data_IF_947816668315
#
_entry.id   IF_947816668315
#
_cell.length_a   1.000
_cell.length_b   1.000
_cell.length_c   1.000
_cell.angle_alpha   90.00
_cell.angle_beta   90.00
_cell.angle_gamma   90.00
#
_symmetry.space_group_name_H-M   'P 1'
#
loop_
_entity.id
_entity.type
_entity.pdbx_description
1 polymer ?
#
# COMPACT_ATOMS: atom_id res chain seq x y z
N UNK A 1 1.54 21.88 21.64
CA UNK A 1 0.07 20.70 21.13
C UNK A 1 0.21 20.22 19.55
N UNK A 2 1.09 19.29 19.02
CA UNK A 2 1.29 18.59 17.91
C UNK A 2 -0.08 17.92 17.64
N UNK A 3 -1.49 18.40 16.94
CA UNK A 3 -2.53 17.98 16.69
C UNK A 3 -2.30 16.63 15.95
N UNK A 4 -2.90 15.58 16.43
CA UNK A 4 -3.36 14.07 16.19
C UNK A 4 -4.30 14.75 14.55
N UNK A 5 -5.34 15.37 14.42
CA UNK A 5 -5.94 15.81 13.31
C UNK A 5 -5.54 16.16 12.08
N UNK A 6 -4.64 16.46 11.73
CA UNK A 6 -3.52 17.16 10.93
C UNK A 6 -2.65 16.03 10.04
N UNK A 7 -2.35 15.10 10.22
CA UNK A 7 -1.44 13.85 9.07
C UNK A 7 -2.27 13.95 8.16
N UNK A 8 -1.60 13.79 7.22
CA UNK A 8 -2.59 13.20 5.81
C UNK A 8 -1.40 11.71 5.57
N UNK A 9 -2.38 10.79 5.31
CA UNK A 9 -2.04 9.35 4.31
C UNK A 9 -2.75 9.20 3.13
N UNK A 10 -1.67 8.53 2.74
CA UNK A 10 -1.99 7.83 1.56
C UNK A 10 -1.45 6.36 1.41
N UNK A 11 -2.96 5.71 0.81
CA UNK A 11 -2.75 4.03 0.98
C UNK A 11 -2.15 3.06 0.13
N UNK A 12 -1.35 2.27 0.00
CA UNK A 12 -1.75 1.43 -1.34
C UNK A 12 -1.59 0.34 -0.93
N UNK A 13 -1.41 -0.87 -2.10
CA UNK A 13 -1.49 -2.13 -2.00
C UNK A 13 -0.69 -2.58 -3.56
N UNK A 14 -0.47 -4.18 -3.44
CA UNK A 14 0.18 -4.57 -4.31
C UNK A 14 -0.79 -5.68 -4.98
N UNK A 15 -1.71 -6.09 -5.72
CA UNK A 15 -2.45 -7.33 -6.08
C UNK A 15 -2.42 -7.75 -7.50
N UNK A 16 -1.84 -8.96 -7.42
CA UNK A 16 -2.13 -9.91 -8.89
C UNK A 16 -3.74 -9.83 -9.63
N UNK A 17 -4.86 -9.77 -8.97
CA UNK A 17 -5.78 -9.36 -9.49
C UNK A 17 -6.20 -11.00 -9.35
N UNK A 18 -6.48 -11.65 -9.01
CA UNK A 18 -6.84 -13.00 -8.53
C UNK A 18 -8.00 -13.26 -8.34
N UNK A 19 -9.10 -13.92 -8.95
CA UNK A 19 -10.38 -14.25 -8.36
C UNK A 19 -10.91 -13.92 -7.02
N UNK A 20 -9.99 -14.63 -6.07
CA UNK A 20 -10.26 -14.11 -4.67
C UNK A 20 -9.58 -13.17 -4.37
N UNK A 21 -8.51 -11.98 -4.96
CA UNK A 21 -8.16 -10.56 -4.99
C UNK A 21 -9.35 -9.59 -4.76
N UNK A 22 -10.06 -10.41 -6.17
CA UNK A 22 -10.80 -9.05 -6.75
C UNK A 22 -12.55 -9.23 -5.25
N UNK A 23 -12.65 -10.34 -4.82
CA UNK A 23 -13.59 -10.27 -3.95
C UNK A 23 -13.44 -9.22 -2.59
N UNK A 24 -12.17 -9.57 -2.08
CA UNK A 24 -11.58 -8.75 -1.04
C UNK A 24 -11.60 -6.92 -1.68
N UNK A 25 -11.06 -7.04 -2.58
CA UNK A 25 -10.38 -5.40 -3.19
C UNK A 25 -11.64 -4.65 -3.20
N UNK A 26 -13.13 -5.13 -2.99
CA UNK A 26 -14.41 -4.56 -2.62
C UNK A 26 -14.38 -3.84 -1.48
N UNK A 27 -13.70 -4.92 -0.47
CA UNK A 27 -13.60 -3.74 1.00
C UNK A 27 -12.70 -3.34 1.16
N UNK A 28 -11.30 -3.83 0.68
CA UNK A 28 -10.08 -3.17 0.76
C UNK A 28 -10.27 -1.31 0.60
N UNK A 29 -11.34 -1.55 -1.05
CA UNK A 29 -11.33 0.07 -1.36
C UNK A 29 -12.56 0.93 -0.83
N UNK A 30 -13.32 0.26 0.30
CA UNK A 30 -14.20 0.87 1.36
C UNK A 30 -13.11 1.53 2.73
N UNK A 31 -12.56 0.56 3.03
CA UNK A 31 -11.26 0.98 4.04
C UNK A 31 -9.99 2.22 3.31
N UNK A 32 -9.68 1.96 1.91
CA UNK A 32 -8.67 2.94 1.40
C UNK A 32 -9.33 4.15 1.07
N UNK A 33 -11.12 4.19 1.03
CA UNK A 33 -11.43 5.71 0.91
C UNK A 33 -11.41 6.25 1.64
N UNK A 34 -11.24 6.16 3.37
CA UNK A 34 -10.74 6.71 4.59
C UNK A 34 -9.66 7.20 4.36
N UNK A 35 -8.29 7.15 3.22
CA UNK A 35 -7.13 7.83 3.71
C UNK A 35 -7.41 9.12 2.28
N UNK A 36 -6.13 9.78 2.80
CA UNK A 36 -6.12 11.02 2.17
C UNK A 36 -5.81 10.91 0.49
N UNK A 37 -5.85 9.65 -0.06
CA UNK A 37 -5.70 9.76 -1.46
C UNK A 37 -4.88 7.91 -1.24
N UNK A 38 -5.57 6.98 -2.45
CA UNK A 38 -4.96 5.92 -2.36
C UNK A 38 -5.02 4.99 -3.83
N UNK A 39 -4.20 4.25 -3.85
CA UNK A 39 -3.92 3.62 -5.72
C UNK A 39 -3.78 1.99 -5.50
N UNK A 40 -3.85 0.99 -6.35
CA UNK A 40 -3.88 0.00 -6.46
C UNK A 40 -3.03 -0.78 -7.52
N UNK A 41 -1.78 -1.05 -6.92
CA UNK A 41 -0.76 -1.44 -7.76
C UNK A 41 -1.17 -2.65 -9.01
N UNK A 42 -1.14 -3.20 -9.46
CA UNK A 42 -0.74 -4.56 -10.46
C UNK A 42 0.04 -4.74 -11.68
N UNK A 43 0.25 -5.97 -11.92
CA UNK A 43 1.27 -6.63 -13.39
C UNK A 43 0.59 -5.52 -14.24
N UNK A 44 1.64 -5.73 -15.33
CA UNK A 44 0.89 -4.42 -17.11
C UNK A 44 0.46 -6.08 -17.39
N UNK A 45 0.50 -7.10 -17.14
CA UNK A 45 -0.11 -8.34 -17.78
C UNK A 45 -1.60 -9.18 -16.83
N UNK A 46 -1.68 -8.36 -15.89
CA UNK A 46 -3.39 -8.70 -15.04
C UNK A 46 -4.40 -8.41 -16.26
N UNK A 47 -5.28 -9.19 -15.87
CA UNK A 47 -6.73 -9.17 -16.53
C UNK A 47 -7.69 -8.06 -15.57
N UNK A 48 -8.86 -7.67 -16.29
CA UNK A 48 -9.63 -6.84 -16.11
C UNK A 48 -10.09 -5.72 -16.30
N UNK A 49 -11.19 -4.83 -16.14
CA UNK A 49 -11.69 -3.65 -16.69
C UNK A 49 -10.30 -2.56 -16.02
N UNK A 50 -10.28 -1.69 -17.07
CA UNK A 50 -9.61 -0.52 -16.65
C UNK A 50 -10.46 0.29 -15.85
N UNK A 51 -9.65 0.32 -14.36
CA UNK A 51 -10.37 0.93 -13.13
C UNK A 51 -9.59 1.98 -12.84
N UNK A 52 -9.65 3.16 -12.52
CA UNK A 52 -9.03 4.41 -12.08
C UNK A 52 -8.00 4.45 -11.44
N UNK A 53 -8.75 3.56 -10.29
CA UNK A 53 -7.20 3.48 -9.08
C UNK A 53 -6.64 2.35 -9.31
N UNK A 54 -6.44 1.83 -10.55
CA UNK A 54 -5.18 1.00 -10.77
C UNK A 54 -4.38 1.50 -11.56
N UNK A 55 -2.73 1.71 -11.00
CA UNK A 55 -1.50 1.71 -11.79
C UNK A 55 -0.59 -0.05 -11.94
N UNK A 56 -0.52 0.09 -13.34
CA UNK A 56 -0.07 -1.05 -14.27
C UNK A 56 1.63 -0.80 -13.85
N UNK A 57 2.07 -1.93 -13.35
CA UNK A 57 3.33 -1.60 -13.26
C UNK A 57 4.59 -3.06 -13.74
N UNK A 58 6.04 -3.14 -14.40
CA UNK A 58 6.03 -3.63 -15.21
C UNK A 58 6.43 -4.75 -13.73
N UNK A 59 6.94 -6.31 -14.09
CA UNK A 59 7.29 -6.73 -13.23
C UNK A 59 8.57 -7.69 -13.83
N UNK A 60 9.75 -7.87 -12.36
CA UNK A 60 10.69 -8.37 -13.01
C UNK A 60 10.23 -10.10 -13.92
N UNK A 61 10.91 -10.39 -14.94
CA UNK A 61 10.51 -11.47 -15.90
C UNK A 61 10.99 -12.88 -14.91
N UNK A 62 9.59 -13.80 -14.49
CA UNK A 62 9.65 -14.63 -13.83
C UNK A 62 9.81 -16.12 -14.68
N UNK A 63 10.17 -17.26 -13.39
CA UNK A 63 10.36 -18.40 -14.58
C UNK A 63 9.52 -19.20 -14.37
N UNK A 64 8.22 -18.66 -13.79
CA UNK A 64 7.00 -19.58 -14.01
C UNK A 64 5.82 -18.81 -14.32
N UNK A 65 4.85 -20.11 -15.14
CA UNK A 65 3.72 -18.53 -15.87
C UNK A 65 2.49 -18.12 -14.91
N UNK A 66 2.21 -16.94 -15.04
CA UNK A 66 1.36 -15.87 -14.46
C UNK A 66 -0.03 -16.98 -14.05
N UNK A 67 -0.19 -17.68 -14.85
CA UNK A 67 -1.24 -18.51 -14.36
C UNK A 67 -1.27 -20.00 -13.09
N UNK A 68 0.14 -19.87 -12.68
CA UNK A 68 0.53 -20.96 -12.11
C UNK A 68 0.46 -20.86 -10.44
N UNK A 69 0.18 -21.82 -9.76
CA UNK A 69 -0.08 -22.18 -8.73
C UNK A 69 1.14 -20.83 -7.63
N UNK A 70 2.45 -21.54 -8.14
CA UNK A 70 3.16 -20.51 -7.54
C UNK A 70 4.13 -19.84 -7.94
N UNK A 71 2.92 -18.74 -9.08
CA UNK A 71 3.87 -17.57 -9.40
C UNK A 71 3.86 -16.76 -8.17
N UNK A 72 4.91 -15.98 -8.05
CA UNK A 72 5.10 -14.91 -7.33
C UNK A 72 4.94 -15.54 -5.55
N UNK A 73 5.20 -16.96 -5.62
CA UNK A 73 4.92 -17.26 -4.11
C UNK A 73 6.34 -16.99 -3.66
N UNK A 74 5.81 -16.90 -2.20
CA UNK A 74 7.02 -16.19 -1.18
C UNK A 74 7.83 -15.08 -1.98
N UNK A 75 7.02 -14.30 -2.82
CA UNK A 75 7.64 -13.19 -3.41
C UNK A 75 7.16 -11.81 -3.73
N UNK A 76 6.50 -11.70 -2.84
CA UNK A 76 4.91 -10.30 -2.39
C UNK A 76 6.28 -8.91 -2.91
N UNK A 77 7.61 -9.24 -2.01
CA UNK A 77 8.23 -8.40 -3.21
C UNK A 77 8.87 -7.95 -3.99
N UNK A 78 8.15 -8.60 -4.96
CA UNK A 78 8.49 -8.68 -6.44
C UNK A 78 7.60 -7.65 -7.42
N UNK A 79 6.59 -7.51 -6.79
CA UNK A 79 5.59 -6.67 -6.96
C UNK A 79 5.59 -5.27 -6.00
N UNK A 80 6.14 -5.51 -5.03
CA UNK A 80 6.03 -4.55 -3.82
C UNK A 80 7.08 -3.25 -4.07
N UNK A 81 8.19 -3.69 -4.66
CA UNK A 81 9.12 -2.72 -5.10
C UNK A 81 9.18 -1.85 -6.10
N UNK A 82 8.04 -2.74 -7.43
CA UNK A 82 7.80 -1.61 -8.58
C UNK A 82 6.50 -0.04 -8.26
N UNK A 83 6.04 -0.92 -7.04
CA UNK A 83 5.00 -0.17 -6.65
C UNK A 83 5.85 1.03 -6.11
N UNK A 84 6.19 0.57 -5.12
CA UNK A 84 7.25 1.56 -4.13
C UNK A 84 8.18 2.96 -5.07
N UNK A 85 8.86 2.09 -5.87
CA UNK A 85 9.50 2.93 -7.19
C UNK A 85 8.92 3.84 -7.79
N UNK A 86 7.22 3.00 -7.87
CA UNK A 86 7.02 4.38 -8.78
C UNK A 86 6.02 5.41 -8.02
N UNK A 87 5.76 5.08 -6.95
CA UNK A 87 5.19 6.22 -5.82
C UNK A 87 6.25 6.94 -5.35
N UNK A 88 7.62 6.76 -5.27
CA UNK A 88 8.42 7.24 -4.91
C UNK A 88 8.83 8.40 -6.04
N UNK A 89 8.69 8.17 -6.97
CA UNK A 89 9.04 8.91 -8.50
C UNK A 89 7.56 10.03 -8.91
N UNK A 90 6.79 9.79 -8.07
CA UNK A 90 5.44 10.62 -8.38
C UNK A 90 5.52 11.45 -7.40
N UNK A 91 4.57 12.43 -7.96
CA UNK A 91 4.02 13.58 -7.01
C UNK A 91 3.67 13.16 -5.92
N UNK A 92 2.69 12.27 -5.80
CA UNK A 92 2.23 11.51 -4.77
C UNK A 92 3.13 11.42 -3.00
N UNK A 93 4.47 12.03 -3.61
CA UNK A 93 5.09 11.73 -2.14
C UNK A 93 5.01 13.17 -1.56
N UNK A 94 4.95 14.55 -2.40
CA UNK A 94 5.09 15.60 -1.36
C UNK A 94 4.08 16.33 -0.75
N UNK A 95 2.71 15.31 -1.61
CA UNK A 95 1.42 15.80 -1.46
C UNK A 95 0.65 15.26 0.13
N UNK A 96 1.79 13.78 0.77
CA UNK A 96 1.12 13.37 1.74
C UNK A 96 2.16 13.02 2.78
N UNK A 97 1.96 13.19 4.15
CA UNK A 97 2.80 13.20 5.21
C UNK A 97 3.09 11.73 5.71
N UNK A 98 2.52 10.79 5.33
CA UNK A 98 2.87 9.16 4.88
C UNK A 98 2.40 7.81 3.65
N UNK A 99 2.98 7.38 4.05
CA UNK A 99 2.92 5.82 3.39
C UNK A 99 2.26 5.04 3.62
N UNK A 100 1.11 4.42 3.79
CA UNK A 100 1.19 2.72 4.23
C UNK A 100 0.46 2.06 3.06
N UNK A 101 1.73 0.93 3.03
CA UNK A 101 1.53 0.26 2.20
C UNK A 101 0.61 -1.01 3.26
N UNK A 102 -0.67 -2.00 2.82
CA UNK A 102 -1.27 -3.03 3.36
C UNK A 102 -1.74 -4.05 2.17
N UNK A 103 -1.64 -4.80 2.72
CA UNK A 103 -1.74 -6.08 1.99
C UNK A 103 -3.57 -6.37 1.78
N UNK A 104 -3.87 -7.07 0.77
CA UNK A 104 -5.49 -7.16 0.94
C UNK A 104 -6.31 -7.85 1.50
N UNK A 105 -5.29 -8.81 2.35
CA UNK A 105 -6.55 -9.13 3.62
C UNK A 105 -6.20 -8.65 4.62
N UNK A 106 -4.80 -7.94 5.17
CA UNK A 106 -5.06 -6.72 6.37
C UNK A 106 -6.22 -6.00 6.60
N UNK A 107 -6.85 -5.62 7.59
CA UNK A 107 -7.77 -4.64 7.90
C UNK A 107 -6.91 -3.49 7.95
N UNK A 108 -7.33 -2.40 7.60
CA UNK A 108 -6.63 -1.19 7.89
C UNK A 108 -7.73 0.11 8.81
N UNK A 109 -7.65 0.25 9.67
CA UNK A 109 -8.26 1.59 10.10
C UNK A 109 -7.43 2.86 9.75
N UNK A 110 -7.32 4.13 9.18
CA UNK A 110 -6.89 5.24 8.50
C UNK A 110 -6.77 5.70 10.16
N UNK A 111 -7.96 6.44 10.41
CA UNK A 111 -8.17 6.97 11.85
C UNK A 111 -7.41 6.34 12.80
N UNK A 112 -7.16 4.74 13.41
CA UNK A 112 -6.54 4.29 14.06
C UNK A 112 -4.86 4.46 14.18
N UNK A 113 -4.46 4.42 12.59
CA UNK A 113 -3.42 4.44 11.85
C UNK A 113 -2.62 5.89 12.16
N UNK A 114 -3.89 7.14 11.93
CA UNK A 114 -2.77 8.34 12.22
C UNK A 114 -2.36 8.19 13.82
N UNK A 115 -3.77 8.06 14.84
CA UNK A 115 -3.53 8.22 15.90
C UNK A 115 -2.15 7.10 16.55
N UNK A 116 -1.81 6.14 15.96
CA UNK A 116 -0.95 5.35 16.26
C UNK A 116 0.63 6.25 15.98
N UNK A 117 0.80 6.39 14.33
CA UNK A 117 1.73 7.34 14.17
C UNK A 117 2.26 8.20 14.90
N UNK A 118 1.28 9.30 15.12
CA UNK A 118 1.49 10.35 16.39
C UNK A 118 1.77 9.98 17.79
N UNK A 119 1.39 9.15 17.85
CA UNK A 119 1.88 8.39 19.18
C UNK A 119 3.43 7.87 19.32
N UNK A 120 4.05 7.51 17.83
CA UNK A 120 4.94 6.49 17.93
C UNK A 120 6.29 7.23 17.57
N UNK A 121 5.84 8.80 16.70
CA UNK A 121 6.65 9.68 16.64
C UNK A 121 6.82 10.54 18.00
N UNK A 122 6.01 10.61 18.91
CA UNK A 122 5.93 11.46 19.97
C UNK A 122 7.18 10.49 20.60
N UNK A 123 6.71 9.12 20.76
CA UNK A 123 7.99 8.17 21.55
C UNK A 123 9.08 8.41 21.34
N UNK A 124 9.32 8.23 19.79
CA UNK A 124 10.64 8.03 18.98
C UNK A 124 11.68 9.54 19.10
N UNK A 125 11.01 10.11 19.24
CA UNK A 125 12.17 11.35 19.48
C UNK A 125 12.94 11.77 18.13
N UNK A 126 12.76 11.27 16.74
CA UNK A 126 13.00 11.00 15.87
C UNK A 126 13.34 12.59 15.07
N UNK A 127 14.43 12.67 14.85
CA UNK A 127 14.82 13.91 14.19
C UNK A 127 14.05 14.25 12.95
N UNK A 128 13.16 15.44 12.20
CA UNK A 128 12.79 15.78 10.99
C UNK A 128 12.89 15.40 9.89
N UNK A 129 14.30 15.13 9.70
CA UNK A 129 14.70 15.15 8.31
C UNK A 129 15.39 13.79 8.15
N UNK A 130 14.77 12.52 8.74
CA UNK A 130 15.08 11.42 8.68
C UNK A 130 13.79 10.61 8.35
N UNK A 131 14.17 9.90 7.31
CA UNK A 131 12.89 8.92 6.66
C UNK A 131 12.12 7.67 7.86
N UNK A 132 11.63 7.90 8.27
CA UNK A 132 11.62 7.05 9.25
C UNK A 132 9.96 5.75 8.57
N UNK A 133 10.25 4.15 9.19
CA UNK A 133 9.43 3.36 8.17
C UNK A 133 9.29 2.86 9.82
N UNK A 134 7.82 2.52 9.89
CA UNK A 134 7.31 2.14 10.92
C UNK A 134 6.72 1.08 10.31
N UNK A 135 7.06 -0.29 11.21
CA UNK A 135 6.40 -1.80 10.55
C UNK A 135 5.42 -2.05 11.48
N UNK A 136 4.21 -2.15 11.15
CA UNK A 136 3.28 -3.03 11.90
C UNK A 136 3.25 -4.68 11.23
N UNK A 137 3.02 -5.23 11.87
CA UNK A 137 2.52 -6.84 12.07
C UNK A 137 1.10 -7.20 12.35
N UNK A 138 0.72 -8.50 11.91
CA UNK A 138 -0.75 -8.62 11.88
C UNK A 138 -1.08 -8.48 13.29
N UNK A 139 -2.51 -7.88 13.59
CA UNK A 139 -2.83 -7.76 14.62
C UNK A 139 -4.26 -7.58 14.55
N UNK A 140 -4.55 -9.35 15.49
CA UNK A 140 -5.60 -9.78 15.90
C UNK A 140 -6.48 -9.58 16.81
#
# INVERSE_FOLDING_TARGET
ERRSDGLSLFCFAWTPRRGYDEQLLTEVRKQYAKCDGHVFYTDKDSGGDEDPDFVRVELPAQKVSRSDKGWLYHRNMVGLMPAWSHLLSSSFVDAHDWFINSELDHFLSPARARKNIAQYMEVAQAPEDVPIVLMWGNAF
#
